data_IF_344893326157
#
_entry.id   IF_344893326157
#
_cell.length_a   1.000
_cell.length_b   1.000
_cell.length_c   1.000
_cell.angle_alpha   90.00
_cell.angle_beta   90.00
_cell.angle_gamma   90.00
#
_symmetry.space_group_name_H-M   'P 1'
#
loop_
_entity.id
_entity.type
_entity.pdbx_description
1 polymer ?
#
# COMPACT_ATOMS: atom_id res chain seq x y z
N UNK A 1 12.23 10.99 0.69
CA UNK A 1 11.20 9.69 0.82
C UNK A 1 10.67 9.29 -0.15
N UNK A 2 10.72 7.77 -0.49
CA UNK A 2 10.02 7.23 -1.56
C UNK A 2 8.65 6.50 -1.02
N UNK A 3 7.49 6.78 -1.49
CA UNK A 3 6.18 6.38 -1.14
C UNK A 3 6.24 5.05 -2.94
N UNK A 4 5.63 4.08 -2.36
CA UNK A 4 5.06 3.28 -3.55
C UNK A 4 3.68 3.06 -3.11
N UNK A 5 2.69 2.66 -4.29
CA UNK A 5 1.52 1.89 -4.09
C UNK A 5 1.34 0.74 -5.07
N UNK A 6 0.72 -0.05 -4.11
CA UNK A 6 0.53 -1.49 -4.76
C UNK A 6 -1.39 -1.66 -4.61
N UNK A 7 -2.09 -2.45 -5.33
CA UNK A 7 -3.58 -2.74 -4.95
C UNK A 7 -4.26 -2.85 -6.93
N UNK A 8 -5.37 -3.36 -6.49
CA UNK A 8 -6.28 -3.70 -7.86
C UNK A 8 -6.14 -2.86 -8.49
N UNK A 9 -6.77 -3.35 -9.77
CA UNK A 9 -7.61 -2.73 -11.16
C UNK A 9 -8.50 -1.05 -10.26
N UNK A 10 -8.79 -0.08 -10.68
CA UNK A 10 -9.82 0.64 -10.07
C UNK A 10 -10.15 1.19 -9.21
N UNK A 11 -8.77 0.81 -8.13
CA UNK A 11 -8.53 1.01 -6.49
C UNK A 11 -8.66 2.83 -6.37
N UNK A 12 -8.01 3.21 -7.24
CA UNK A 12 -7.96 4.71 -6.66
C UNK A 12 -6.27 5.03 -6.47
N UNK A 13 -5.24 4.29 -7.42
CA UNK A 13 -3.85 4.20 -6.42
C UNK A 13 -3.52 5.79 -7.75
N UNK A 14 -3.09 5.42 -8.81
CA UNK A 14 -2.91 7.19 -9.26
C UNK A 14 -3.43 8.14 -9.00
N UNK A 15 -4.47 7.93 -8.24
CA UNK A 15 -5.35 8.73 -8.06
C UNK A 15 -4.82 9.71 -6.89
N UNK A 16 -5.06 8.87 -5.49
CA UNK A 16 -4.08 8.93 -4.09
C UNK A 16 -2.67 9.64 -4.16
N UNK A 17 -2.01 9.00 -5.56
CA UNK A 17 -0.59 9.18 -5.79
C UNK A 17 -0.67 10.83 -6.34
N UNK A 18 -1.90 10.95 -7.16
CA UNK A 18 -1.83 12.46 -7.39
C UNK A 18 -1.90 14.12 -6.44
N UNK A 19 -2.58 13.64 -5.40
CA UNK A 19 -3.02 14.29 -4.41
C UNK A 19 -1.24 14.07 -3.55
N UNK A 20 -0.68 13.12 -3.27
CA UNK A 20 0.78 13.03 -2.77
C UNK A 20 1.50 13.87 -3.49
N UNK A 21 1.41 14.15 -5.12
CA UNK A 21 2.28 15.02 -5.64
C UNK A 21 1.74 16.87 -5.28
N UNK A 22 0.74 16.29 -5.23
CA UNK A 22 0.36 17.93 -4.78
C UNK A 22 -0.37 18.08 -6.05
N UNK A 23 -1.11 17.58 -6.94
CA UNK A 23 -2.07 17.70 -8.37
C UNK A 23 -2.99 18.29 -7.79
N UNK A 24 -3.50 19.73 -7.91
CA UNK A 24 -4.56 19.80 -7.65
C UNK A 24 -5.84 20.47 -9.38
N UNK A 25 -7.02 19.43 -8.98
CA UNK A 25 -7.84 19.35 -10.29
C UNK A 25 -8.38 20.41 -10.74
N UNK A 26 -8.54 21.72 -9.95
CA UNK A 26 -9.14 22.92 -10.10
C UNK A 26 -8.23 23.44 -11.20
N UNK A 27 -7.37 23.18 -11.37
CA UNK A 27 -6.33 24.03 -12.29
C UNK A 27 -6.76 23.65 -14.18
N UNK A 28 -7.45 24.28 -14.71
CA UNK A 28 -8.02 24.24 -15.74
C UNK A 28 -7.16 23.72 -16.88
N UNK A 29 -6.69 22.64 -17.50
CA UNK A 29 -5.51 22.31 -18.67
C UNK A 29 -4.72 21.67 -18.80
N UNK A 30 -4.57 21.50 -17.15
CA UNK A 30 -2.65 20.55 -17.07
C UNK A 30 -3.33 18.76 -16.71
N UNK A 31 -2.69 18.34 -17.27
CA UNK A 31 -3.52 16.58 -16.91
C UNK A 31 -2.42 16.01 -15.82
N UNK A 32 -2.82 15.21 -14.92
CA UNK A 32 -2.56 14.68 -13.96
C UNK A 32 -1.40 14.03 -14.15
N UNK A 33 0.02 14.32 -13.44
CA UNK A 33 1.21 13.91 -13.32
C UNK A 33 0.94 12.19 -13.71
N UNK A 34 0.22 11.35 -12.97
CA UNK A 34 -0.20 9.88 -12.57
C UNK A 34 -1.24 9.86 -13.57
N UNK A 35 -1.73 9.04 -14.94
CA UNK A 35 -2.47 9.26 -15.51
C UNK A 35 -3.82 8.24 -14.75
N UNK A 36 -4.55 8.77 -14.62
CA UNK A 36 -5.82 7.90 -13.70
C UNK A 36 -6.74 7.61 -15.12
N UNK A 37 -8.00 6.54 -14.53
CA UNK A 37 -8.60 5.94 -15.75
C UNK A 37 -9.53 6.72 -15.97
N UNK A 38 -9.43 7.06 -17.59
CA UNK A 38 -10.94 7.93 -17.62
C UNK A 38 -12.21 6.79 -17.87
N UNK A 39 -13.08 7.16 -17.84
CA UNK A 39 -14.75 6.43 -18.94
C UNK A 39 -14.94 5.75 -19.94
N UNK A 40 -13.67 6.50 -20.68
CA UNK A 40 -13.51 5.29 -21.80
C UNK A 40 -12.30 3.68 -21.79
N UNK A 41 -11.51 4.02 -20.92
CA UNK A 41 -10.86 2.92 -20.53
C UNK A 41 -11.67 2.25 -19.41
N UNK A 42 -12.84 2.93 -18.52
CA UNK A 42 -13.31 1.80 -17.91
C UNK A 42 -14.22 1.00 -18.61
N UNK A 43 -15.10 1.91 -19.62
CA UNK A 43 -15.90 1.00 -20.30
C UNK A 43 -15.40 0.01 -21.46
N UNK A 44 -14.31 -0.04 -21.61
CA UNK A 44 -13.03 -1.05 -22.12
C UNK A 44 -12.46 -1.76 -21.43
N UNK A 45 -12.79 -2.16 -20.13
CA UNK A 45 -11.93 -3.07 -18.89
C UNK A 45 -10.59 -2.96 -18.56
N UNK A 46 -9.84 -1.76 -19.51
CA UNK A 46 -8.50 -1.81 -19.82
C UNK A 46 -7.65 -1.20 -18.14
N UNK A 47 -6.56 -1.50 -18.08
CA UNK A 47 -5.72 -0.91 -17.07
C UNK A 47 -5.16 0.54 -17.80
N UNK A 48 -4.71 1.24 -16.78
CA UNK A 48 -4.00 2.38 -17.30
C UNK A 48 -2.45 2.40 -16.97
N UNK A 49 -2.59 2.33 -15.95
CA UNK A 49 -0.69 2.55 -15.53
C UNK A 49 -0.24 0.90 -16.43
N UNK A 50 0.80 0.78 -16.48
CA UNK A 50 1.40 -0.34 -17.31
C UNK A 50 2.92 -0.39 -16.54
N UNK A 51 3.76 -1.28 -15.82
CA UNK A 51 4.84 -1.47 -15.09
C UNK A 51 5.09 -0.51 -14.14
N UNK A 52 6.01 0.45 -13.80
CA UNK A 52 6.45 0.94 -12.71
C UNK A 52 6.77 2.55 -13.41
N UNK A 53 6.29 3.42 -12.68
CA UNK A 53 6.31 4.52 -13.18
C UNK A 53 6.34 5.74 -11.80
N UNK A 54 7.82 6.56 -12.09
CA UNK A 54 8.65 7.13 -11.05
C UNK A 54 8.30 8.64 -11.33
N UNK A 55 7.73 9.33 -10.26
CA UNK A 55 7.93 10.78 -10.20
C UNK A 55 8.24 11.43 -8.85
N UNK A 56 9.17 12.59 -9.06
CA UNK A 56 9.89 13.29 -7.96
C UNK A 56 8.76 14.14 -7.94
N UNK A 57 7.92 14.86 -6.45
CA UNK A 57 7.22 15.99 -5.80
C UNK A 57 7.58 16.55 -5.62
N UNK A 58 7.16 17.78 -4.92
CA UNK A 58 8.14 19.00 -4.56
C UNK A 58 8.74 17.92 -2.93
N UNK A 59 9.31 18.75 -2.06
CA UNK A 59 10.03 18.67 -1.41
C UNK A 59 10.96 16.79 -1.36
N UNK A 60 10.90 16.82 -2.67
CA UNK A 60 12.07 15.75 -2.95
C UNK A 60 11.58 14.61 -2.62
N UNK A 61 10.05 14.04 -2.33
CA UNK A 61 9.62 13.50 -2.46
C UNK A 61 9.53 12.57 -3.68
N UNK A 62 9.95 11.37 -3.98
CA UNK A 62 9.84 10.01 -5.16
C UNK A 62 8.71 9.07 -4.70
N UNK A 63 7.79 9.33 -5.88
CA UNK A 63 6.74 8.59 -5.80
C UNK A 63 6.17 7.47 -6.89
N UNK A 64 5.89 6.45 -6.39
CA UNK A 64 5.95 5.10 -7.33
C UNK A 64 4.60 4.65 -7.48
N UNK A 65 4.38 4.81 -8.82
CA UNK A 65 2.89 4.09 -9.35
C UNK A 65 3.38 2.95 -10.29
N UNK A 66 2.01 1.20 -9.67
CA UNK A 66 2.78 0.73 -10.60
C UNK A 66 1.44 -0.08 -11.05
N UNK A 67 1.61 -0.51 -12.22
CA UNK A 67 0.57 -1.50 -12.77
C UNK A 67 -0.35 -2.36 -11.68
N UNK A 68 -1.68 -2.60 -11.95
CA UNK A 68 -2.56 -3.02 -11.43
C UNK A 68 -1.97 -4.59 -11.15
N UNK A 69 -2.59 -5.25 -9.60
CA UNK A 69 -2.41 -6.29 -9.24
C UNK A 69 -3.58 -7.53 -9.73
N UNK A 70 -3.48 -8.46 -9.45
CA UNK A 70 -4.78 -8.86 -10.06
C UNK A 70 -5.53 -8.57 -11.20
N UNK A 71 -5.09 -8.12 -12.26
CA UNK A 71 -5.52 -7.31 -13.58
C UNK A 71 -6.07 -8.44 -14.43
N UNK A 72 -7.17 -8.87 -14.39
CA UNK A 72 -7.26 -9.52 -15.84
C UNK A 72 -7.10 -8.69 -17.27
N UNK A 73 -6.98 -7.31 -17.47
CA UNK A 73 -6.45 -6.48 -18.78
C UNK A 73 -5.07 -6.90 -18.87
N UNK A 74 -4.11 -6.52 -17.44
CA UNK A 74 -3.02 -7.28 -17.46
C UNK A 74 -2.58 -8.58 -18.49
N UNK A 75 -3.83 -9.63 -17.54
CA UNK A 75 -3.18 -11.33 -18.03
C UNK A 75 -3.82 -11.09 -19.50
N UNK A 76 -4.36 -10.57 -19.87
CA UNK A 76 -4.76 -10.87 -21.10
C UNK A 76 -3.40 -10.04 -22.42
N UNK A 77 -3.50 -9.00 -21.85
CA UNK A 77 -1.84 -8.66 -22.88
C UNK A 77 -0.62 -9.25 -22.52
N UNK A 78 -0.81 -9.90 -21.58
CA UNK A 78 0.68 -11.06 -21.70
C UNK A 78 0.08 -12.28 -21.73
N UNK A 79 -1.10 -12.69 -22.05
CA UNK A 79 -1.58 -14.39 -22.56
C UNK A 79 -1.39 -14.38 -24.14
N UNK A 80 -0.42 -15.71 -24.42
CA UNK A 80 -0.01 -15.88 -25.84
C UNK A 80 -1.66 -16.62 -26.42
N UNK A 81 -1.80 -16.75 -27.50
CA UNK A 81 -2.86 -17.76 -27.83
C UNK A 81 -2.69 -19.41 -27.46
N UNK A 82 -1.69 -19.79 -27.06
CA UNK A 82 -1.36 -20.84 -26.62
C UNK A 82 -1.85 -20.86 -24.72
N UNK A 83 -2.09 -19.86 -24.58
CA UNK A 83 -2.08 -19.73 -23.17
C UNK A 83 -0.65 -19.38 -21.84
N UNK A 84 0.19 -19.60 -23.22
CA UNK A 84 1.86 -19.08 -22.42
C UNK A 84 1.99 -18.10 -22.44
N UNK A 85 2.52 -17.25 -21.09
CA UNK A 85 2.77 -16.31 -21.31
C UNK A 85 3.99 -15.41 -22.36
N UNK A 86 3.44 -14.15 -22.88
CA UNK A 86 4.07 -13.67 -23.78
C UNK A 86 5.72 -13.01 -23.09
N UNK A 87 5.99 -12.61 -22.05
CA UNK A 87 7.07 -12.86 -21.43
C UNK A 87 7.98 -13.73 -20.40
N UNK A 88 9.01 -14.07 -20.30
CA UNK A 88 9.59 -14.91 -19.07
C UNK A 88 9.84 -14.07 -18.20
N UNK A 89 9.44 -14.94 -16.61
CA UNK A 89 8.97 -14.01 -15.30
C UNK A 89 10.22 -14.55 -14.80
N UNK A 90 10.97 -16.01 -14.48
CA UNK A 90 11.51 -16.49 -13.84
C UNK A 90 12.74 -17.20 -15.16
N UNK A 91 14.03 -16.68 -15.45
CA UNK A 91 15.20 -17.55 -15.56
C UNK A 91 14.73 -18.17 -17.06
N UNK A 92 14.04 -17.51 -17.85
CA UNK A 92 13.65 -17.66 -19.21
C UNK A 92 13.05 -19.28 -19.75
N UNK A 93 12.47 -19.46 -18.50
CA UNK A 93 11.33 -20.55 -18.61
C UNK A 93 10.20 -20.15 -18.88
N UNK A 94 9.09 -20.63 -19.63
CA UNK A 94 7.80 -20.36 -20.01
C UNK A 94 6.55 -21.06 -19.40
N UNK A 95 6.34 -20.28 -19.24
CA UNK A 95 4.68 -20.65 -17.64
C UNK A 95 3.64 -20.43 -18.42
N UNK A 96 2.88 -20.56 -17.64
CA UNK A 96 1.16 -20.00 -18.27
C UNK A 96 1.21 -18.68 -17.90
N UNK A 97 0.34 -17.93 -18.82
CA UNK A 97 -0.11 -16.66 -18.24
C UNK A 97 -0.42 -16.60 -17.05
N UNK A 98 -1.17 -17.18 -16.18
CA UNK A 98 -1.88 -16.99 -15.76
C UNK A 98 -0.41 -16.92 -14.31
N UNK A 99 -0.09 -18.31 -13.93
CA UNK A 99 1.42 -18.13 -13.27
C UNK A 99 2.19 -16.58 -13.51
N UNK A 100 2.48 -16.48 -14.78
CA UNK A 100 3.61 -15.35 -15.05
C UNK A 100 3.00 -14.18 -14.33
N UNK A 101 2.03 -14.25 -14.46
CA UNK A 101 0.91 -12.70 -14.10
C UNK A 101 0.86 -12.77 -12.45
N UNK A 102 0.78 -14.01 -11.55
CA UNK A 102 0.45 -13.85 -10.13
C UNK A 102 2.21 -13.95 -9.91
N UNK A 103 3.47 -14.17 -10.02
CA UNK A 103 4.45 -14.19 -9.98
C UNK A 103 5.06 -12.96 -10.14
N UNK A 104 4.76 -12.37 -11.32
CA UNK A 104 5.02 -10.69 -11.76
C UNK A 104 4.37 -9.96 -10.53
N UNK A 105 3.07 -10.12 -9.99
CA UNK A 105 2.42 -9.72 -8.57
C UNK A 105 3.67 -9.62 -7.84
N UNK A 106 3.92 -10.54 -7.60
CA UNK A 106 4.47 -10.69 -6.06
C UNK A 106 6.16 -10.37 -6.44
N UNK A 107 7.45 -10.18 -7.34
CA UNK A 107 8.04 -9.96 -7.92
C UNK A 107 7.85 -8.01 -7.39
N UNK A 108 6.42 -8.03 -7.93
CA UNK A 108 6.49 -6.38 -7.86
C UNK A 108 6.14 -5.85 -6.26
N UNK A 109 5.92 -6.51 -5.55
CA UNK A 109 5.84 -6.38 -4.38
C UNK A 109 6.67 -7.19 -3.32
N UNK A 110 7.35 -7.75 -3.43
CA UNK A 110 8.96 -7.75 -2.77
C UNK A 110 9.87 -7.27 -3.33
N UNK A 111 10.12 -6.34 -4.68
CA UNK A 111 10.52 -4.82 -4.77
C UNK A 111 9.95 -3.65 -4.25
N UNK A 112 9.11 -3.30 -4.12
CA UNK A 112 8.72 -1.83 -3.90
C UNK A 112 9.12 -1.84 -2.05
N UNK A 113 8.85 -3.14 -1.82
CA UNK A 113 8.64 -3.39 0.22
C UNK A 113 10.63 -3.36 0.25
N UNK A 114 11.04 -3.34 -0.83
CA UNK A 114 13.01 -3.03 -0.51
C UNK A 114 13.62 -1.86 -0.95
N UNK A 115 12.49 -1.22 -1.82
CA UNK A 115 12.84 0.23 -2.39
C UNK A 115 12.40 1.48 -1.56
N UNK A 116 11.01 1.28 -1.18
CA UNK A 116 10.93 2.06 -0.86
C UNK A 116 10.87 2.23 0.63
N UNK A 117 10.38 3.71 1.29
CA UNK A 117 10.07 3.47 3.04
C UNK A 117 8.68 2.83 3.36
N UNK A 118 7.93 3.87 2.79
CA UNK A 118 6.42 3.61 2.65
C UNK A 118 5.39 2.70 1.61
N UNK A 119 4.97 1.86 1.28
CA UNK A 119 4.17 1.32 0.55
C UNK A 119 2.30 1.41 1.21
N UNK A 120 1.59 1.80 0.16
CA UNK A 120 0.04 2.04 0.39
C UNK A 120 0.08 0.76 -0.12
N UNK A 121 -1.17 0.26 0.53
CA UNK A 121 -2.10 -1.00 0.06
C UNK A 121 -3.39 -0.28 -0.37
N UNK A 122 -3.77 -0.34 -1.56
CA UNK A 122 -5.02 0.48 -1.69
C UNK A 122 -6.12 -0.73 -2.45
N UNK A 123 -6.79 -0.31 -2.13
CA UNK A 123 -8.30 -1.74 -1.91
C UNK A 123 -9.35 -0.78 -2.34
N UNK A 124 -10.65 -1.44 -2.79
CA UNK A 124 -11.72 -1.33 -2.99
C UNK A 124 -12.57 -1.84 -1.65
N UNK A 125 -13.42 -1.33 -0.95
CA UNK A 125 -14.10 -1.62 0.19
C UNK A 125 -13.42 -2.20 1.38
N UNK A 126 -14.05 -3.06 2.52
CA UNK A 126 -13.29 -3.42 3.50
C UNK A 126 -12.81 -4.67 3.82
N UNK A 127 -12.96 -5.62 2.74
CA UNK A 127 -13.46 -7.42 2.66
C UNK A 127 -12.05 -7.16 1.84
N UNK A 128 -10.73 -7.24 1.72
CA UNK A 128 -9.74 -7.41 0.33
C UNK A 128 -9.26 -8.79 1.27
N UNK A 129 -9.43 -9.71 1.20
CA UNK A 129 -8.52 -10.54 2.02
C UNK A 129 -7.72 -11.60 1.12
N UNK A 130 -7.91 -11.06 -0.51
CA UNK A 130 -6.93 -11.39 -1.47
C UNK A 130 -5.38 -10.59 -1.42
N UNK A 131 -5.89 -9.22 -0.91
CA UNK A 131 -4.55 -8.64 -1.06
C UNK A 131 -3.80 -8.66 0.42
N UNK A 132 -4.74 -9.06 1.55
CA UNK A 132 -4.33 -9.51 2.51
C UNK A 132 -2.97 -10.76 2.58
N UNK A 133 -3.37 -11.87 1.83
CA UNK A 133 -2.89 -12.71 1.62
C UNK A 133 -1.82 -12.46 1.01
N UNK A 134 -1.44 -11.54 0.07
CA UNK A 134 -0.55 -10.94 -0.67
C UNK A 134 0.36 -10.40 -0.20
N UNK A 135 -0.13 -9.72 0.52
CA UNK A 135 0.95 -8.92 1.62
C UNK A 135 1.42 -9.89 2.56
N UNK A 136 0.89 -11.29 3.15
CA UNK A 136 1.34 -12.10 3.92
C UNK A 136 2.83 -13.03 3.06
N UNK A 137 2.51 -13.34 1.78
CA UNK A 137 2.89 -13.49 0.60
C UNK A 137 4.30 -12.60 0.60
N UNK A 138 4.22 -11.47 0.40
CA UNK A 138 5.32 -10.66 0.18
C UNK A 138 6.29 -11.03 1.74
N UNK A 139 5.70 -10.71 2.36
CA UNK A 139 6.40 -10.62 4.05
C UNK A 139 7.12 -12.40 4.28
N UNK A 140 6.90 -13.18 3.55
CA UNK A 140 7.80 -14.43 3.60
C UNK A 140 8.79 -14.56 2.10
N UNK A 141 8.50 -14.03 1.18
CA UNK A 141 9.22 -13.82 0.26
C UNK A 141 9.89 -12.72 -0.14
N UNK A 142 9.99 -11.89 0.67
CA UNK A 142 11.50 -10.99 0.72
C UNK A 142 12.51 -11.35 1.22
N UNK A 143 12.92 -12.39 1.55
CA UNK A 143 14.38 -13.18 2.10
C UNK A 143 15.53 -13.10 1.17
N UNK A 144 16.33 -12.84 1.75
CA UNK A 144 17.41 -12.52 1.24
C UNK A 144 17.86 -11.56 0.43
N UNK A 145 16.41 -10.46 0.09
CA UNK A 145 16.57 -8.96 -0.41
C UNK A 145 17.63 -8.33 0.13
N UNK A 146 19.14 -7.52 0.33
CA UNK A 146 19.81 -7.03 0.80
C UNK A 146 18.89 -5.77 1.02
N UNK A 147 19.31 -4.63 1.96
CA UNK A 147 19.25 -2.89 1.62
C UNK A 147 20.53 -2.46 0.81
N UNK A 148 19.12 -1.52 0.14
CA UNK A 148 19.34 -1.09 -0.99
C UNK A 148 20.94 -0.20 -1.02
N UNK A 149 21.09 0.53 0.26
CA UNK A 149 22.35 1.68 0.70
C UNK A 149 23.63 0.81 0.61
N UNK A 150 23.53 -0.54 0.99
CA UNK A 150 24.65 -1.48 0.48
C UNK A 150 25.39 -1.21 -0.30
N UNK A 151 24.81 -1.04 -1.39
CA UNK A 151 25.37 -0.57 -3.45
C UNK A 151 25.45 0.22 -3.20
N UNK A 152 25.49 1.06 -2.91
CA UNK A 152 25.84 2.84 -2.71
C UNK A 152 27.51 3.36 -2.70
N UNK A 153 27.92 2.85 -2.24
CA UNK A 153 29.34 2.88 -1.87
C UNK A 153 30.36 1.54 -2.64
N UNK A 154 29.86 0.79 -3.34
CA UNK A 154 30.68 -0.08 -3.89
C UNK A 154 31.23 0.02 -5.39
N UNK A 155 31.59 1.59 -5.72
CA UNK A 155 32.52 2.04 -6.38
C UNK A 155 33.47 2.66 -6.58
N UNK A 156 34.37 2.47 -5.41
CA UNK A 156 35.79 3.23 -4.81
C UNK A 156 36.50 1.97 -3.81
N UNK A 157 36.46 0.88 -3.46
CA UNK A 157 37.02 0.57 -2.59
C UNK A 157 37.01 -1.09 -2.22
N UNK A 158 37.43 -1.63 -3.06
CA UNK A 158 37.55 -3.29 -2.77
C UNK A 158 38.52 -3.74 -3.83
N UNK A 159 39.50 -3.25 -3.49
CA UNK A 159 40.80 -4.52 -3.86
C UNK A 159 42.10 -3.99 -2.66
N UNK A 160 41.81 -5.37 -2.10
CA UNK A 160 42.56 -5.56 -0.98
C UNK A 160 41.59 -5.55 0.64
N UNK A 161 41.81 -6.84 0.79
CA UNK A 161 42.06 -7.56 1.76
C UNK A 161 41.30 -8.91 2.26
N UNK A 162 42.05 -9.67 2.12
CA UNK A 162 41.76 -11.10 2.02
C UNK A 162 41.36 -11.60 3.60
N UNK A 163 40.72 -12.94 3.30
CA UNK A 163 40.89 -13.75 4.35
C UNK A 163 41.04 -13.38 5.97
N UNK A 164 39.20 -13.38 6.68
CA UNK A 164 39.51 -14.05 8.02
C UNK A 164 37.79 -14.45 8.01
N UNK A 165 37.84 -15.71 8.31
CA UNK A 165 36.82 -16.39 8.91
C UNK A 165 36.43 -15.70 10.14
N UNK A 166 34.36 -15.44 10.65
CA UNK A 166 34.34 -15.58 11.77
C UNK A 166 32.90 -15.65 11.41
N UNK A 167 32.64 -16.99 11.62
CA UNK A 167 31.46 -17.53 11.69
C UNK A 167 30.43 -17.12 12.71
N UNK A 168 29.23 -17.21 12.81
CA UNK A 168 28.34 -17.11 14.05
C UNK A 168 27.19 -16.01 14.17
N UNK A 169 27.66 -14.85 14.31
CA UNK A 169 26.69 -13.72 14.61
C UNK A 169 26.75 -12.04 13.77
N UNK A 170 26.87 -12.46 12.27
CA UNK A 170 26.90 -11.16 11.54
C UNK A 170 25.99 -11.69 10.15
N UNK A 171 24.90 -12.60 10.38
CA UNK A 171 23.98 -12.93 9.42
C UNK A 171 22.58 -11.86 9.10
N UNK A 172 21.90 -10.86 9.61
CA UNK A 172 21.23 -9.82 9.98
C UNK A 172 22.19 -8.61 9.44
N UNK A 173 22.43 -8.82 8.31
CA UNK A 173 22.86 -8.19 7.43
C UNK A 173 21.56 -7.00 7.12
N UNK A 174 21.01 -6.09 7.77
CA UNK A 174 20.08 -5.20 7.68
C UNK A 174 18.88 -5.33 6.12
N UNK A 175 17.96 -6.53 6.20
CA UNK A 175 17.13 -6.15 5.13
C UNK A 175 16.14 -5.43 5.71
N UNK A 176 16.00 -3.89 4.64
CA UNK A 176 15.20 -2.98 4.40
C UNK A 176 13.82 -3.64 4.57
N UNK A 177 12.63 -3.43 4.86
CA UNK A 177 11.06 -3.70 4.76
C UNK A 177 10.65 -2.39 4.78
N UNK A 178 9.56 -2.16 3.93
CA UNK A 178 9.15 -0.88 3.83
C UNK A 178 7.96 -0.45 5.09
N UNK A 179 7.38 0.48 5.36
CA UNK A 179 6.13 0.36 6.21
C UNK A 179 4.85 0.39 5.37
N UNK A 180 3.91 -0.74 5.63
CA UNK A 180 2.49 -1.06 4.95
C UNK A 180 1.71 -0.09 5.76
N UNK A 181 0.69 0.85 4.77
CA UNK A 181 -0.16 1.45 5.12
C UNK A 181 -1.66 0.82 3.85
N UNK A 182 -2.54 0.53 5.27
CA UNK A 182 -4.10 0.01 4.03
C UNK A 182 -4.86 1.00 3.99
N UNK A 183 -4.76 1.00 2.67
CA UNK A 183 -5.82 1.94 2.57
C UNK A 183 -7.11 1.51 1.45
N UNK A 184 -8.38 1.80 2.57
CA UNK A 184 -9.72 1.43 1.71
C UNK A 184 -10.08 2.68 1.75
N UNK A 185 -10.76 2.22 0.65
CA UNK A 185 -11.36 3.35 -0.36
C UNK A 185 -12.48 2.90 -1.07
N UNK A 186 -13.54 3.83 -1.24
CA UNK A 186 -14.67 4.08 -1.67
C UNK A 186 -15.67 3.52 -1.28
N UNK A 187 -15.71 3.79 0.56
CA UNK A 187 -16.69 3.49 1.27
C UNK A 187 -17.73 4.37 1.44
N UNK A 188 -18.38 3.24 1.11
CA UNK A 188 -20.45 3.70 1.22
C UNK A 188 -21.06 3.43 2.39
N UNK A 189 -21.60 4.39 3.03
CA UNK A 189 -22.21 4.57 4.53
C UNK A 189 -21.42 3.09 5.16
N UNK A 190 -20.56 3.11 5.62
CA UNK A 190 -19.98 2.29 6.21
C UNK A 190 -19.97 2.89 8.03
N UNK A 191 -21.10 1.76 8.75
CA UNK A 191 -20.76 2.07 10.38
C UNK A 191 -19.06 2.34 10.98
N UNK A 192 -18.92 3.06 11.70
CA UNK A 192 -18.29 3.02 13.30
C UNK A 192 -17.33 1.88 13.59
N UNK A 193 -18.75 0.58 13.49
CA UNK A 193 -18.60 -0.79 14.39
C UNK A 193 -17.75 -1.54 13.19
N UNK A 194 -18.31 -1.08 11.62
CA UNK A 194 -17.49 -1.97 10.64
C UNK A 194 -16.35 -1.52 10.91
N UNK A 195 -15.91 -0.11 10.49
CA UNK A 195 -14.26 0.82 10.56
C UNK A 195 -13.77 -0.66 11.75
N UNK A 196 -14.17 -0.15 12.89
CA UNK A 196 -13.76 -1.16 14.67
C UNK A 196 -13.30 -2.57 14.09
N UNK A 197 -14.52 -3.14 13.76
CA UNK A 197 -14.19 -4.81 12.90
C UNK A 197 -13.08 -4.42 12.21
N UNK A 198 -12.71 -4.50 11.34
CA UNK A 198 -11.75 -3.64 10.19
C UNK A 198 -10.46 -3.64 10.86
N UNK A 199 -10.25 -2.77 11.73
CA UNK A 199 -8.93 -2.39 12.91
C UNK A 199 -8.77 -3.99 13.59
N UNK A 200 -9.79 -4.33 14.42
CA UNK A 200 -9.68 -5.47 14.87
C UNK A 200 -8.81 -6.41 13.67
N UNK A 201 -9.57 -6.77 12.75
CA UNK A 201 -8.96 -7.92 11.64
C UNK A 201 -7.92 -7.98 11.13
N UNK A 202 -7.99 -6.67 11.19
CA UNK A 202 -6.12 -6.07 10.28
C UNK A 202 -4.85 -6.05 11.66
N UNK A 203 -5.13 -6.05 12.69
CA UNK A 203 -4.16 -6.92 13.78
C UNK A 203 -4.41 -7.78 13.93
N UNK A 204 -4.86 -8.54 13.96
CA UNK A 204 -5.28 -9.71 14.14
C UNK A 204 -4.60 -10.76 12.89
N UNK A 205 -4.73 -10.26 11.83
CA UNK A 205 -4.34 -10.68 10.35
C UNK A 205 -2.95 -10.79 10.56
N UNK A 206 -2.12 -9.42 10.88
CA UNK A 206 -1.10 -8.76 10.84
C UNK A 206 0.05 -8.80 12.20
N UNK A 207 0.25 -9.50 12.96
CA UNK A 207 0.29 -9.40 14.38
C UNK A 207 1.99 -9.62 14.45
N UNK A 208 2.70 -9.36 12.82
CA UNK A 208 3.97 -9.24 12.82
C UNK A 208 4.53 -7.70 13.04
N UNK A 209 5.87 -7.75 13.84
CA UNK A 209 6.41 -6.10 14.39
C UNK A 209 6.75 -5.65 13.16
N UNK A 210 6.80 -6.47 11.67
CA UNK A 210 7.07 -5.45 10.25
C UNK A 210 5.80 -4.78 9.78
N UNK A 211 4.65 -5.01 10.19
CA UNK A 211 3.16 -4.40 10.24
C UNK A 211 2.98 -3.83 11.10
N UNK A 212 2.86 -3.73 12.12
CA UNK A 212 2.64 -3.57 13.72
C UNK A 212 3.55 -2.48 14.27
N UNK A 213 3.89 -1.28 13.72
CA UNK A 213 4.40 -0.07 14.04
C UNK A 213 3.88 1.13 14.01
N UNK A 214 3.76 1.64 15.83
CA UNK A 214 3.02 2.99 16.21
C UNK A 214 1.88 3.44 15.63
N UNK A 215 0.78 2.82 14.66
CA UNK A 215 -0.18 3.03 14.15
C UNK A 215 -0.28 4.60 13.99
N UNK A 216 1.03 5.03 13.42
CA UNK A 216 1.11 6.42 12.76
C UNK A 216 0.24 7.18 12.21
N UNK A 217 -0.39 6.26 11.00
CA UNK A 217 -1.57 6.53 10.29
C UNK A 217 -3.21 6.03 10.71
N UNK A 218 -3.60 6.61 11.18
CA UNK A 218 -5.06 6.33 11.77
C UNK A 218 -6.27 7.00 11.22
N UNK A 219 -7.18 6.71 10.68
CA UNK A 219 -8.89 7.34 9.94
C UNK A 219 -8.86 7.64 12.01
N UNK A 220 -9.17 9.06 11.85
CA UNK A 220 -10.29 9.88 12.92
C UNK A 220 -11.59 9.96 12.67
N UNK A 221 -12.21 9.44 13.28
CA UNK A 221 -13.92 9.71 13.44
C UNK A 221 -14.24 10.91 13.46
N UNK A 222 -14.96 12.12 12.41
CA UNK A 222 -15.30 12.93 13.04
C UNK A 222 -16.12 13.22 14.57
N UNK A 223 -15.71 13.96 15.13
CA UNK A 223 -16.17 13.93 16.75
C UNK A 223 -17.81 14.50 16.52
N UNK A 224 -18.51 13.94 16.81
CA UNK A 224 -19.62 14.42 17.07
C UNK A 224 -19.26 15.61 18.15
N UNK A 225 -20.38 16.47 17.74
CA UNK A 225 -20.74 17.49 18.61
C UNK A 225 -20.64 17.12 20.23
N UNK A 226 -21.14 17.36 21.07
CA UNK A 226 -21.24 16.73 22.53
C UNK A 226 -22.68 16.85 22.53
N UNK A 227 -23.91 16.37 23.13
CA UNK A 227 -25.13 16.61 23.01
C UNK A 227 -25.57 17.90 23.98
N UNK A 228 -24.98 18.81 24.22
CA UNK A 228 -25.28 19.99 24.58
C UNK A 228 -25.53 21.00 23.40
N UNK A 229 -25.05 20.74 22.25
CA UNK A 229 -24.66 20.95 21.02
C UNK A 229 -25.48 20.64 19.86
N UNK A 230 -25.98 20.17 20.03
CA UNK A 230 -27.35 19.42 18.97
C UNK A 230 -28.26 20.00 18.24
N UNK A 231 -28.55 21.03 19.49
CA UNK A 231 -29.51 22.12 18.98
C UNK A 231 -28.94 22.98 17.52
N UNK A 232 -28.09 22.97 17.10
CA UNK A 232 -27.32 23.96 16.10
C UNK A 232 -27.20 22.51 15.09
N UNK A 233 -27.51 21.58 15.38
CA UNK A 233 -27.62 20.57 14.02
C UNK A 233 -29.02 20.11 13.80
N UNK A 234 -29.31 20.09 12.05
CA UNK A 234 -30.25 19.90 11.07
C UNK A 234 -31.04 18.86 11.61
N UNK A 235 -32.06 18.93 10.86
CA UNK A 235 -33.28 18.46 11.70
C UNK A 235 -33.28 16.61 11.34
N UNK A 236 -32.54 16.16 10.23
CA UNK A 236 -32.20 14.87 9.77
C UNK A 236 -31.04 14.33 10.52
N UNK A 237 -30.04 15.38 10.84
CA UNK A 237 -29.24 14.34 11.92
C UNK A 237 -29.86 13.91 13.29
N UNK A 238 -30.72 14.91 14.04
CA UNK A 238 -32.02 14.36 14.69
C UNK A 238 -32.46 12.99 15.08
N UNK A 239 -32.37 12.48 14.07
CA UNK A 239 -32.88 11.03 13.81
C UNK A 239 -31.90 10.24 14.14
N UNK A 240 -30.50 10.51 13.57
CA UNK A 240 -29.18 9.44 13.70
C UNK A 240 -28.73 9.40 14.93
N UNK A 241 -29.62 9.45 16.34
CA UNK A 241 -29.07 8.97 17.49
C UNK A 241 -27.94 7.38 17.37
N UNK A 242 -27.24 7.34 17.98
CA UNK A 242 -26.09 6.40 18.16
C UNK A 242 -26.82 5.86 19.20
N UNK A 243 -27.62 4.09 19.21
CA UNK A 243 -28.15 3.83 20.37
C UNK A 243 -27.09 3.56 21.05
N UNK A 244 -26.37 4.16 22.08
CA UNK A 244 -25.87 3.78 23.36
C UNK A 244 -26.32 4.11 23.88
N UNK A 245 -27.39 2.83 25.10
CA UNK A 245 -28.21 3.89 26.28
C UNK A 245 -27.29 4.60 27.06
N UNK A 246 -27.50 5.61 27.98
CA UNK A 246 -26.72 6.08 28.75
C UNK A 246 -26.71 4.79 30.15
N UNK A 247 -25.37 4.45 30.36
CA UNK A 247 -25.15 3.95 31.31
C UNK A 247 -25.56 4.83 32.60
N UNK A 248 -26.70 4.92 33.24
CA UNK A 248 -26.88 5.83 34.39
C UNK A 248 -26.37 4.90 35.51
N UNK A 249 -25.09 5.16 35.72
CA UNK A 249 -24.39 5.45 37.14
C UNK A 249 -23.15 6.10 37.22
N UNK A 250 -22.91 6.65 37.90
CA UNK A 250 -21.77 7.91 37.88
C UNK A 250 -20.07 7.43 38.57
N UNK A 251 -19.24 7.64 37.48
CA UNK A 251 -18.47 7.45 37.40
C UNK A 251 -17.41 7.50 35.94
N UNK A 252 -18.30 7.38 35.27
CA UNK A 252 -17.36 6.60 33.82
C UNK A 252 -17.60 7.87 32.97
N UNK A 253 -17.72 8.88 33.21
CA UNK A 253 -17.75 10.07 32.62
C UNK A 253 -15.95 10.72 32.03
N UNK A 254 -14.96 10.04 32.61
CA UNK A 254 -13.73 9.72 32.51
C UNK A 254 -12.99 8.91 31.78
N UNK A 255 -13.87 8.24 31.39
CA UNK A 255 -13.05 7.05 30.78
C UNK A 255 -13.20 7.03 28.97
N UNK A 256 -14.07 7.80 28.83
CA UNK A 256 -14.45 7.94 26.82
C UNK A 256 -13.23 9.01 27.08
N UNK A 257 -12.57 9.75 27.49
CA UNK A 257 -11.39 10.69 27.75
C UNK A 257 -9.98 9.70 27.53
N UNK A 258 -9.83 8.19 28.08
CA UNK A 258 -8.75 7.27 27.92
C UNK A 258 -9.33 6.16 26.64
N UNK A 259 -9.21 6.66 25.82
CA UNK A 259 -9.47 5.67 24.23
C UNK A 259 -7.26 5.36 24.82
N UNK A 260 -6.99 4.94 25.21
CA UNK A 260 -5.98 4.31 25.69
C UNK A 260 -5.41 4.13 24.08
N UNK A 261 -4.29 4.81 23.39
CA UNK A 261 -3.44 5.12 21.90
C UNK A 261 -3.21 3.62 22.08
N UNK A 262 -3.49 2.86 21.21
CA UNK A 262 -3.12 1.47 20.77
C UNK A 262 -1.60 1.79 20.60
N UNK A 263 -0.73 1.52 21.67
CA UNK A 263 0.85 1.58 21.20
C UNK A 263 1.57 0.97 20.10
N UNK A 264 0.60 0.18 19.52
CA UNK A 264 0.98 -0.96 18.43
C UNK A 264 0.01 -1.27 17.66
N UNK A 265 -0.28 -0.81 16.65
CA UNK A 265 -1.39 -1.49 15.84
C UNK A 265 -0.68 -1.17 13.95
N UNK A 266 -1.30 -1.57 13.15
CA UNK A 266 -1.23 -1.72 12.16
C UNK A 266 -1.75 -0.06 11.71
N UNK A 267 -0.84 0.35 10.64
CA UNK A 267 -1.01 1.38 9.95
C UNK A 267 -2.03 1.42 8.80
N UNK A 268 -3.80 2.01 8.83
CA UNK A 268 -4.84 1.92 8.28
C UNK A 268 -5.51 3.29 7.94
N UNK A 269 -6.14 3.70 6.50
CA UNK A 269 -6.97 4.56 6.40
C UNK A 269 -7.99 4.55 5.61
N UNK A 270 -8.98 5.23 5.79
CA UNK A 270 -10.28 5.02 5.14
C UNK A 270 -10.85 6.06 4.38
N UNK A 271 -11.05 5.77 3.52
CA UNK A 271 -12.00 6.84 2.29
C UNK A 271 -13.09 6.91 1.56
N UNK A 272 -13.99 7.64 1.50
CA UNK A 272 -15.44 7.46 1.43
C UNK A 272 -15.53 7.29 -0.54
N UNK A 273 -16.66 7.06 -1.04
CA UNK A 273 -16.77 6.90 -2.41
C UNK A 273 -16.87 8.52 -2.44
N UNK A 274 -16.14 9.04 -3.71
CA UNK A 274 -16.10 10.59 -4.35
C UNK A 274 -17.73 10.14 -4.86
N UNK A 275 -18.87 11.18 -4.30
CA UNK A 275 -19.73 11.79 -4.82
C UNK A 275 -19.69 13.04 -5.73
N UNK A 276 -20.15 13.25 -6.89
CA UNK A 276 -20.14 14.15 -7.75
C UNK A 276 -21.94 15.01 -7.19
N UNK A 277 -21.51 15.72 -6.20
CA UNK A 277 -22.47 17.02 -6.06
C UNK A 277 -22.79 16.93 -4.23
N UNK A 278 -23.23 18.08 -4.13
CA UNK A 278 -23.65 18.54 -2.45
C UNK A 278 -24.79 17.17 -1.47
N UNK A 279 -24.81 16.40 -1.88
CA UNK A 279 -25.43 15.52 -1.06
C UNK A 279 -24.64 15.19 -0.05
N UNK A 280 -24.37 16.02 0.78
CA UNK A 280 -23.34 16.15 2.41
C UNK A 280 -24.62 15.18 3.28
N UNK A 281 -24.36 13.47 2.84
CA UNK A 281 -24.88 12.96 4.08
C UNK A 281 -23.79 13.54 4.95
N UNK A 282 -24.14 14.10 6.18
CA UNK A 282 -23.16 14.67 7.10
C UNK A 282 -22.55 14.07 8.32
N UNK A 283 -22.78 12.59 7.77
CA UNK A 283 -21.83 11.24 8.31
C UNK A 283 -20.30 11.49 8.49
N UNK A 284 -19.48 12.13 7.35
CA UNK A 284 -18.27 11.92 7.34
C UNK A 284 -17.80 13.35 6.46
N UNK A 285 -16.58 13.36 6.89
CA UNK A 285 -15.86 14.83 5.94
C UNK A 285 -16.02 14.47 4.60
N UNK A 286 -15.83 15.56 3.53
CA UNK A 286 -15.39 15.73 2.42
C UNK A 286 -14.48 14.76 1.82
N UNK A 287 -14.79 13.78 0.44
CA UNK A 287 -13.78 12.76 0.61
C UNK A 287 -12.40 13.65 -0.20
N UNK A 288 -12.41 15.28 -0.48
CA UNK A 288 -11.06 15.76 -0.32
C UNK A 288 -10.09 16.55 0.46
N UNK A 289 -11.25 16.33 1.54
CA UNK A 289 -10.53 16.89 2.83
C UNK A 289 -9.97 15.63 3.88
N UNK A 290 -10.91 14.27 3.78
CA UNK A 290 -10.06 13.34 4.13
C UNK A 290 -9.13 12.73 3.26
N UNK A 291 -9.05 12.54 2.00
CA UNK A 291 -7.76 12.41 0.86
C UNK A 291 -6.65 13.40 0.97
N UNK A 292 -6.68 14.94 1.60
CA UNK A 292 -5.74 16.17 2.20
C UNK A 292 -5.22 15.44 3.72
N UNK A 293 -6.29 14.85 4.50
CA UNK A 293 -5.62 14.38 5.64
C UNK A 293 -4.75 13.16 5.48
N UNK A 294 -5.14 12.10 4.38
CA UNK A 294 -3.95 10.81 3.98
C UNK A 294 -3.19 11.43 3.50
N UNK A 295 -2.74 11.98 2.68
CA UNK A 295 -1.42 12.94 2.84
C UNK A 295 -1.04 13.60 3.26
N UNK A 296 -1.16 14.53 4.33
CA UNK A 296 -0.27 15.40 5.14
C UNK A 296 -0.06 13.94 6.19
N UNK A 297 -0.98 12.88 6.87
CA UNK A 297 -0.40 12.10 7.70
C UNK A 297 0.77 11.30 6.97
N UNK A 298 1.18 10.78 5.73
CA UNK A 298 1.59 10.03 4.80
C UNK A 298 2.86 11.09 4.90
N UNK A 299 3.02 12.13 4.82
CA UNK A 299 4.18 12.85 4.48
C UNK A 299 4.58 13.20 5.66
N UNK A 300 3.75 12.79 6.82
CA UNK A 300 4.90 13.35 8.28
C UNK A 300 5.25 11.87 9.03
N UNK A 301 5.09 10.49 8.20
CA UNK A 301 5.24 9.50 8.58
C UNK A 301 6.93 9.48 8.81
N UNK A 302 7.37 9.27 9.70
CA UNK A 302 8.72 8.90 10.23
C UNK A 302 9.16 7.87 9.40
N UNK A 303 10.13 8.28 8.32
CA UNK A 303 10.70 7.47 7.14
C UNK A 303 11.64 6.01 8.17
N UNK A 304 11.66 4.71 8.17
CA UNK A 304 12.56 4.06 8.06
C UNK A 304 13.33 4.29 7.29
N UNK A 305 15.08 4.95 7.97
CA UNK A 305 16.18 4.99 6.93
C UNK A 305 16.35 3.39 6.77
N UNK A 306 17.16 3.69 5.56
CA UNK A 306 17.99 2.62 5.04
C UNK A 306 19.54 2.38 6.02
N UNK A 307 19.81 1.16 6.19
CA UNK A 307 21.11 0.85 7.06
C UNK A 307 22.12 2.03 6.89
N UNK A 308 22.34 2.27 5.90
CA UNK A 308 23.21 3.90 5.64
C UNK A 308 22.72 4.62 4.82
N UNK A 309 23.01 6.24 4.86
CA UNK A 309 22.64 7.05 4.46
C UNK A 309 22.47 6.73 2.34
N UNK A 310 21.60 6.75 1.99
CA UNK A 310 21.20 6.59 0.42
C UNK A 310 20.67 7.74 -0.09
N UNK A 311 21.16 8.63 -0.66
CA UNK A 311 21.36 9.68 -1.68
C UNK A 311 19.86 9.25 -2.91
N UNK A 312 18.60 10.21 -3.49
CA UNK A 312 17.88 10.26 -4.09
C UNK A 312 18.60 9.57 -5.81
N UNK A 313 19.79 10.02 -6.02
CA UNK A 313 20.67 9.78 -7.58
C UNK A 313 20.99 8.36 -7.26
N UNK A 314 21.74 7.94 -5.73
CA UNK A 314 22.46 6.52 -5.89
C UNK A 314 20.93 5.99 -5.79
N UNK A 315 20.20 6.05 -5.01
CA UNK A 315 18.67 5.02 -5.21
C UNK A 315 18.53 4.69 -6.12
N UNK A 316 18.50 6.01 -7.46
CA UNK A 316 18.07 5.80 -8.55
C UNK A 316 19.21 4.35 -8.91
N UNK A 317 20.11 4.17 -9.12
CA UNK A 317 21.40 3.25 -9.59
C UNK A 317 21.33 2.32 -9.30
N UNK A 318 20.69 2.04 -7.97
CA UNK A 318 20.46 0.64 -7.31
C UNK A 318 19.56 0.06 -7.67
N UNK A 319 18.21 0.44 -7.96
CA UNK A 319 16.89 -0.38 -8.60
C UNK A 319 17.18 -1.82 -9.92
N UNK A 320 18.11 -1.05 -10.85
CA UNK A 320 17.98 -2.01 -11.53
C UNK A 320 18.80 -3.40 -10.80
N UNK A 321 19.80 -3.10 -9.95
CA UNK A 321 20.40 -4.37 -9.08
C UNK A 321 19.50 -5.15 -8.25
N UNK A 322 18.46 -4.07 -7.74
CA UNK A 322 17.65 -5.25 -6.79
C UNK A 322 16.66 -5.79 -7.21
N UNK A 323 15.93 -5.23 -9.03
CA UNK A 323 15.12 -5.72 -9.45
C UNK A 323 15.87 -7.34 -10.18
N UNK A 324 17.27 -7.13 -10.31
CA UNK A 324 17.51 -8.43 -10.63
C UNK A 324 17.91 -9.65 -9.78
N UNK A 325 18.20 -9.44 -8.76
CA UNK A 325 18.27 -10.32 -7.25
C UNK A 325 17.05 -10.66 -7.15
N UNK A 326 15.78 -9.25 -7.29
CA UNK A 326 14.27 -10.22 -7.12
C UNK A 326 13.37 -11.15 -8.09
N UNK A 327 14.02 -10.74 -9.44
CA UNK A 327 13.97 -11.70 -10.50
C UNK A 327 14.60 -13.27 -10.10
N UNK A 328 15.88 -13.23 -9.87
CA UNK A 328 16.88 -14.46 -9.68
C UNK A 328 16.78 -15.01 -8.09
N UNK A 329 15.54 -14.11 -6.99
CA UNK A 329 15.35 -14.98 -5.68
C UNK A 329 15.10 -15.83 -5.37
N UNK A 330 16.04 -17.17 -5.14
CA UNK A 330 15.75 -18.24 -5.20
C UNK A 330 14.24 -18.93 -4.07
N UNK A 331 14.06 -17.84 -3.08
CA UNK A 331 12.30 -18.15 -2.21
C UNK A 331 11.50 -18.23 -3.48
N UNK A 332 11.21 -17.07 -3.91
CA UNK A 332 10.30 -16.92 -5.04
C UNK A 332 10.54 -17.65 -6.50
N UNK A 333 11.46 -18.05 -6.78
CA UNK A 333 11.46 -19.53 -7.66
C UNK A 333 11.20 -20.71 -7.12
N UNK A 334 11.28 -21.20 -5.55
CA UNK A 334 10.47 -22.47 -4.85
C UNK A 334 8.89 -22.11 -4.74
N UNK A 335 8.95 -21.09 -4.66
CA UNK A 335 7.12 -20.86 -4.15
C UNK A 335 6.21 -20.80 -5.75
N UNK A 336 6.97 -20.27 -6.87
CA UNK A 336 6.56 -20.63 -8.27
C UNK A 336 6.11 -22.23 -8.26
N UNK A 337 7.60 -22.44 -8.07
CA UNK A 337 7.50 -24.40 -8.65
C UNK A 337 6.32 -24.99 -7.48
N UNK A 338 5.93 -24.25 -6.26
CA UNK A 338 4.94 -25.07 -5.47
C UNK A 338 3.76 -24.64 -5.92
N UNK A 339 3.18 -23.65 -6.53
CA UNK A 339 2.07 -23.00 -7.20
C UNK A 339 1.82 -23.41 -8.44
N UNK A 340 3.10 -23.90 -9.26
CA UNK A 340 2.91 -24.76 -10.42
C UNK A 340 2.60 -26.30 -10.34
N UNK A 341 3.06 -26.90 -9.15
CA UNK A 341 2.64 -28.48 -8.65
C UNK A 341 1.29 -27.82 -8.08
N UNK A 342 0.88 -27.08 -7.33
CA UNK A 342 -0.57 -27.30 -6.71
C UNK A 342 -1.53 -27.61 -7.61
N UNK A 343 -1.37 -27.74 -8.84
CA UNK A 343 -2.50 -28.08 -10.20
C UNK A 343 -3.63 -26.97 -10.53
N UNK A 344 -3.56 -25.50 -9.79
CA UNK A 344 -4.46 -24.54 -9.98
C UNK A 344 -3.45 -23.90 -11.28
N UNK A 345 -2.64 -24.30 -12.15
CA UNK A 345 -2.36 -23.36 -13.29
C UNK A 345 -1.53 -24.41 -13.85
N UNK A 346 -2.66 -25.49 -14.46
CA UNK A 346 -1.97 -26.16 -15.40
C UNK A 346 -1.82 -25.91 -16.68
N UNK A 347 -0.77 -26.29 -17.41
CA UNK A 347 -0.91 -25.98 -18.77
C UNK A 347 -1.90 -26.51 -19.79
#
# INVERSE_FOLDING_TARGET
MVVGVLGPPGAGKSTILNELYGFESSSQGILPPFNTQTEDIRAMARHCSVGIELRMAAERIILVDTQPLFSASVLVDLMRPDGTSNISVMGGEVMSAELAHEIMGLQLGVFLFSVCHVVLLVTEGTDDVSMWRYMRTIEMLKQGIPDPSIYSQSSSAFENSGDKDNDSLQDDQLEHFADAVFVHTKLQDVSYTEIKCLEMALNSYFPNPAFNRNSLIRYVVPQFPPPSEWHKMSSHLKGMQPMLKPVENGSEATSIRKLRKPEKGVNFYVLPLKVSGDVVQNTYESYHVMLQQLRNQVLSLQRRSFSKPLFERDWLKVLPRIWDLVKKSPVLAEYCKMLQSSGHFRR
#
